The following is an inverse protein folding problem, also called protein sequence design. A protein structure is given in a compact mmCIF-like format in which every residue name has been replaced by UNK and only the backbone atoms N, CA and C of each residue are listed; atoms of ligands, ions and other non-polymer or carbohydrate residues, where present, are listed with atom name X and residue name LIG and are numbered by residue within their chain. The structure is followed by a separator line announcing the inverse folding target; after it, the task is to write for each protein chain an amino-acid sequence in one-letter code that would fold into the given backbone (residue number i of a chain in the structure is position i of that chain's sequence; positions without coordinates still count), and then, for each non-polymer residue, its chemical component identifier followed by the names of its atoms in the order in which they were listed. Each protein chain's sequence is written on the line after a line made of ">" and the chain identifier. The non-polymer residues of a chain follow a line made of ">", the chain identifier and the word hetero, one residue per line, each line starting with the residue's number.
data_IF_988905031428
#
_entry.id   IF_988905031428
#
_cell.length_a   1.000
_cell.length_b   1.000
_cell.length_c   1.000
_cell.angle_alpha   90.00
_cell.angle_beta   90.00
_cell.angle_gamma   90.00
#
_symmetry.space_group_name_H-M   'P 1'
#
loop_
_entity.id
_entity.type
_entity.pdbx_description
1 polymer ?
#
# COMPACT_ATOMS: atom_id res chain seq x y z
N UNK A 1 -18.01 -11.25 -4.38
CA UNK A 1 -17.31 -10.91 -4.51
C UNK A 1 -16.87 -11.16 -6.33
N UNK A 2 -16.29 -10.51 -7.06
CA UNK A 2 -15.68 -11.09 -8.61
C UNK A 2 -14.93 -10.89 -8.31
N UNK A 3 -13.72 -11.92 -8.47
CA UNK A 3 -12.41 -12.25 -8.95
C UNK A 3 -12.18 -11.30 -10.07
N UNK A 4 -11.03 -10.71 -9.94
CA UNK A 4 -10.38 -10.65 -11.54
C UNK A 4 -10.00 -11.95 -12.55
N UNK A 5 -9.93 -12.41 -13.52
CA UNK A 5 -9.68 -13.24 -14.18
C UNK A 5 -8.09 -13.39 -14.28
N UNK A 6 -7.52 -14.54 -14.80
CA UNK A 6 -6.17 -14.79 -14.44
C UNK A 6 -5.32 -13.97 -14.89
N UNK A 7 -5.91 -13.43 -16.17
CA UNK A 7 -4.47 -12.72 -17.06
C UNK A 7 -4.53 -11.05 -16.44
N UNK A 8 -5.51 -10.72 -16.14
CA UNK A 8 -5.70 -9.41 -15.36
C UNK A 8 -4.82 -9.65 -13.91
N UNK A 9 -4.89 -10.58 -12.97
CA UNK A 9 -3.74 -11.47 -11.62
C UNK A 9 -2.53 -11.03 -12.10
N UNK A 10 -2.01 -11.92 -13.36
CA UNK A 10 -0.92 -11.25 -13.65
C UNK A 10 -0.51 -10.28 -14.21
N UNK A 11 -1.00 -9.57 -14.98
CA UNK A 11 -0.61 -8.13 -15.00
C UNK A 11 -0.65 -7.24 -13.88
N UNK A 12 -1.76 -7.80 -13.16
CA UNK A 12 -0.85 -6.99 -11.50
C UNK A 12 0.02 -7.13 -10.72
N UNK A 13 0.43 -8.79 -11.02
CA UNK A 13 1.56 -9.50 -9.88
C UNK A 13 2.72 -8.33 -10.91
N UNK A 14 2.94 -8.76 -12.44
CA UNK A 14 3.65 -8.16 -12.73
C UNK A 14 3.70 -6.20 -12.37
N UNK A 15 2.73 -5.76 -12.53
CA UNK A 15 2.83 -4.38 -11.87
C UNK A 15 3.70 -4.24 -10.13
N UNK A 16 3.50 -4.86 -9.26
CA UNK A 16 4.00 -4.90 -8.46
C UNK A 16 5.24 -5.04 -8.06
N UNK A 17 6.01 -6.17 -8.99
CA UNK A 17 7.65 -5.97 -9.56
C UNK A 17 8.33 -5.03 -10.54
N UNK A 18 7.12 -3.94 -11.20
CA UNK A 18 7.38 -2.51 -11.53
C UNK A 18 7.67 -1.71 -10.91
N UNK A 19 8.57 -0.24 -11.95
CA UNK A 19 8.82 1.14 -11.16
C UNK A 19 7.85 1.80 -11.27
N UNK A 20 6.56 1.01 -12.00
CA UNK A 20 5.75 2.54 -11.96
C UNK A 20 4.83 2.69 -10.70
N UNK A 21 4.75 3.63 -10.27
CA UNK A 21 3.68 4.12 -9.24
C UNK A 21 1.87 3.84 -9.02
N UNK A 22 1.72 3.22 -8.44
CA UNK A 22 0.33 2.77 -9.00
C UNK A 22 -0.26 1.99 -7.13
N UNK A 23 -1.86 2.32 -7.28
CA UNK A 23 -2.18 2.06 -5.85
C UNK A 23 -3.81 1.34 -6.35
N UNK A 24 -3.95 0.12 -5.86
CA UNK A 24 -5.39 -0.44 -6.34
C UNK A 24 -5.98 -0.75 -5.08
N UNK A 25 -7.33 -0.04 -4.32
CA UNK A 25 -8.11 0.02 -3.40
C UNK A 25 -9.35 -0.26 -3.66
N UNK A 26 -10.25 -0.37 -2.19
CA UNK A 26 -11.43 -0.75 -2.05
C UNK A 26 -11.91 0.69 -1.18
N UNK A 27 -12.93 0.91 -1.15
CA UNK A 27 -13.72 2.05 -0.07
C UNK A 27 -14.35 1.17 0.60
N UNK A 28 -13.97 1.53 2.18
CA UNK A 28 -15.30 0.75 3.07
C UNK A 28 -16.42 0.70 2.45
N UNK A 29 -17.25 -0.48 2.71
CA UNK A 29 -18.49 -1.22 2.25
C UNK A 29 -18.74 -0.92 0.89
N UNK A 30 -17.90 -1.53 0.11
CA UNK A 30 -17.71 -1.57 -1.33
C UNK A 30 -16.52 -2.59 -1.83
N UNK A 31 -17.46 -3.49 -2.73
CA UNK A 31 -16.95 -4.60 -3.48
C UNK A 31 -15.91 -4.22 -4.37
N UNK A 32 -16.41 -2.75 -5.22
CA UNK A 32 -15.64 -2.32 -6.34
C UNK A 32 -14.31 -2.13 -6.01
N UNK A 33 -13.41 -2.48 -6.75
CA UNK A 33 -11.96 -2.14 -6.68
C UNK A 33 -11.57 -0.50 -7.85
N UNK A 34 -10.24 0.16 -7.64
CA UNK A 34 -9.81 1.36 -8.21
C UNK A 34 -8.81 1.30 -8.41
N UNK A 35 -7.70 1.94 -9.52
CA UNK A 35 -7.14 1.38 -10.22
C UNK A 35 -6.16 2.98 -9.87
N UNK A 36 -5.42 3.28 -9.28
CA UNK A 36 -4.57 4.52 -10.16
C UNK A 36 -3.09 4.57 -10.41
N UNK A 37 -2.91 4.77 -11.65
CA UNK A 37 -1.50 4.08 -12.34
C UNK A 37 -0.60 5.34 -12.76
N UNK A 38 0.58 5.92 -12.47
CA UNK A 38 1.42 6.79 -13.12
C UNK A 38 2.32 5.65 -13.96
N UNK A 39 2.08 6.03 -14.87
CA UNK A 39 2.51 5.47 -16.31
C UNK A 39 4.20 6.17 -16.53
N UNK A 40 4.57 7.06 -16.24
CA UNK A 40 5.91 7.55 -16.49
C UNK A 40 6.26 8.30 -15.07
N UNK A 41 7.98 8.41 -15.07
CA UNK A 41 8.61 9.31 -14.05
C UNK A 41 8.45 8.25 -12.62
N UNK A 42 9.17 8.91 -11.54
CA UNK A 42 9.04 8.43 -10.23
C UNK A 42 8.01 9.35 -9.61
N UNK A 43 6.80 8.37 -8.57
CA UNK A 43 6.08 9.10 -8.18
C UNK A 43 6.64 10.42 -6.89
N UNK A 44 5.73 11.28 -6.67
CA UNK A 44 6.17 12.37 -6.18
C UNK A 44 6.23 12.58 -4.47
N UNK A 45 7.14 12.84 -3.88
CA UNK A 45 7.27 12.75 -2.68
C UNK A 45 7.57 14.10 -2.05
N UNK A 46 6.03 14.54 -0.98
CA UNK A 46 6.31 15.80 -0.59
C UNK A 46 6.65 15.91 1.13
N UNK A 47 7.10 16.89 1.20
CA UNK A 47 7.31 17.37 2.54
C UNK A 47 6.27 17.94 3.85
N UNK A 48 5.43 18.81 2.96
CA UNK A 48 4.15 19.28 3.73
C UNK A 48 2.60 18.57 3.06
N UNK A 49 1.80 18.43 3.39
CA UNK A 49 0.38 18.74 3.22
C UNK A 49 0.05 19.73 2.30
N UNK A 50 0.81 20.95 2.45
CA UNK A 50 0.11 22.40 1.89
C UNK A 50 0.59 21.85 0.56
N UNK A 51 1.60 21.49 0.11
CA UNK A 51 2.53 20.85 -1.68
C UNK A 51 1.02 20.36 -2.29
N UNK A 52 0.03 19.68 -1.62
CA UNK A 52 -0.92 18.41 -2.19
C UNK A 52 -1.80 19.86 -3.09
N UNK A 53 -1.92 21.04 -2.73
CA UNK A 53 -2.97 21.93 -3.46
C UNK A 53 -2.56 22.12 -4.96
N UNK A 54 -3.74 22.07 -5.58
CA UNK A 54 -3.76 21.87 -6.77
C UNK A 54 -3.77 20.74 -7.27
N UNK A 55 -2.55 19.51 -6.72
CA UNK A 55 -2.61 18.54 -7.38
C UNK A 55 -3.78 17.18 -7.05
N UNK A 56 -3.44 16.69 -7.92
CA UNK A 56 -4.38 14.94 -8.32
C UNK A 56 -3.44 13.63 -8.43
N UNK A 57 -4.53 13.08 -7.64
CA UNK A 57 -3.38 11.76 -7.43
C UNK A 57 -4.37 10.31 -6.36
N UNK A 58 -3.42 9.77 -5.91
CA UNK A 58 -3.78 9.01 -4.99
C UNK A 58 -2.50 9.65 -3.93
N UNK A 59 -3.03 9.85 -2.95
CA UNK A 59 -2.08 10.24 -1.85
C UNK A 59 -1.78 9.22 -0.86
N UNK A 60 -0.37 8.37 -0.79
CA UNK A 60 0.10 7.81 0.97
C UNK A 60 0.24 9.66 1.79
N UNK A 61 -0.47 8.85 2.77
CA UNK A 61 -0.10 9.90 3.56
C UNK A 61 0.55 9.21 5.21
N UNK A 62 2.06 9.56 5.64
CA UNK A 62 2.26 8.59 7.36
C UNK A 62 1.66 9.21 8.06
N UNK A 63 0.93 8.89 9.17
CA UNK A 63 0.89 9.38 10.55
C UNK A 63 1.86 10.97 10.85
N UNK A 64 3.02 10.89 10.85
CA UNK A 64 3.84 11.80 10.90
C UNK A 64 4.39 11.95 9.96
N UNK A 65 4.72 13.25 9.17
CA UNK A 65 5.48 13.43 8.18
C UNK A 65 7.11 14.16 8.17
N UNK A 66 8.04 12.86 6.90
CA UNK A 66 9.09 13.47 7.94
C UNK A 66 10.10 13.01 7.00
N UNK A 67 11.70 13.53 6.67
CA UNK A 67 12.02 13.34 5.29
C UNK A 67 12.67 11.84 5.37
N UNK A 68 12.31 10.80 5.81
CA UNK A 68 12.45 9.67 6.20
C UNK A 68 10.76 8.64 5.50
N UNK A 69 9.67 9.60 6.14
CA UNK A 69 8.25 9.04 5.67
C UNK A 69 8.04 10.18 5.06
N UNK A 70 8.14 10.49 3.97
CA UNK A 70 7.25 11.94 3.06
C UNK A 70 5.87 11.75 2.91
N UNK A 71 5.21 12.75 2.33
CA UNK A 71 4.12 12.05 1.68
C UNK A 71 4.28 11.67 0.28
N UNK A 72 3.34 10.66 -0.53
CA UNK A 72 3.88 10.01 -1.69
C UNK A 72 2.28 10.31 -2.65
N UNK A 73 2.92 11.28 -3.69
CA UNK A 73 2.04 11.23 -4.56
C UNK A 73 1.87 10.42 -5.82
N UNK A 74 0.65 9.92 -6.27
CA UNK A 74 0.33 8.83 -7.57
C UNK A 74 -0.12 9.81 -8.30
N UNK A 75 0.38 9.71 -9.54
CA UNK A 75 -0.28 11.01 -10.51
C UNK A 75 -0.96 9.63 -10.83
N UNK A 76 -2.55 10.63 -11.20
CA UNK A 76 -3.78 9.51 -11.86
C UNK A 76 -3.37 9.39 -13.47
N UNK A 77 -2.39 9.04 -14.42
CA UNK A 77 -1.86 9.11 -16.10
C UNK A 77 -3.20 7.88 -16.13
N UNK A 78 -3.53 7.10 -15.68
CA UNK A 78 -4.64 6.08 -15.75
C UNK A 78 -5.49 5.72 -14.62
N UNK A 79 -6.69 5.64 -14.71
CA UNK A 79 -7.54 5.45 -13.61
C UNK A 79 -8.40 4.83 -14.28
N UNK A 80 -9.09 3.32 -13.29
CA UNK A 80 -9.83 2.33 -14.02
C UNK A 80 -10.13 1.84 -12.54
N UNK A 81 -12.00 2.04 -12.59
CA UNK A 81 -12.54 1.15 -11.76
C UNK A 81 -13.70 -0.22 -12.11
N UNK A 82 -13.71 -0.70 -11.41
CA UNK A 82 -14.33 -2.14 -11.17
C UNK A 82 -12.95 -3.09 -12.10
N UNK A 83 -13.10 -4.34 -11.85
CA UNK A 83 -12.11 -5.18 -12.43
C UNK A 83 -12.17 -5.66 -14.29
N UNK A 84 -13.57 -4.98 -15.04
CA UNK A 84 -13.41 -4.84 -16.59
C UNK A 84 -12.58 -3.96 -16.99
N UNK A 85 -12.34 -2.50 -16.24
CA UNK A 85 -11.79 -1.61 -16.80
C UNK A 85 -9.93 -1.14 -16.18
N UNK A 86 -9.85 -2.59 -15.16
CA UNK A 86 -8.73 -2.53 -15.09
C UNK A 86 -8.10 -3.57 -15.59
N UNK A 87 -8.90 -4.44 -16.33
CA UNK A 87 -8.10 -5.33 -16.98
C UNK A 87 -7.79 -4.94 -18.55
N UNK A 88 -8.80 -3.79 -19.31
CA UNK A 88 -8.55 -3.16 -20.18
C UNK A 88 -7.68 -2.16 -20.25
N UNK A 89 -7.27 -1.50 -18.84
CA UNK A 89 -6.42 -0.40 -18.50
C UNK A 89 -5.08 -1.12 -18.92
N UNK A 90 -4.94 -2.38 -18.01
CA UNK A 90 -3.72 -2.82 -17.84
C UNK A 90 -3.21 -4.02 -19.40
N UNK A 91 -4.02 -3.88 -20.10
CA UNK A 91 -3.99 -5.02 -21.18
C UNK A 91 -3.42 -4.06 -22.31
N UNK A 92 -3.84 -2.82 -22.41
CA UNK A 92 -3.11 -1.83 -22.84
C UNK A 92 -2.18 -1.53 -22.86
N UNK A 93 -1.52 -1.35 -21.62
CA UNK A 93 -0.22 -1.16 -21.12
C UNK A 93 0.67 -2.34 -21.71
N UNK A 94 0.65 -3.49 -21.33
CA UNK A 94 0.69 -4.90 -21.89
C UNK A 94 1.29 -4.51 -23.05
N UNK A 95 0.81 -4.08 -23.94
CA UNK A 95 0.70 -3.95 -25.74
C UNK A 95 1.82 -2.69 -25.76
N UNK A 96 2.26 -1.48 -24.97
CA UNK A 96 3.02 -0.90 -24.98
C UNK A 96 4.36 -1.18 -24.48
N UNK A 97 4.90 -2.40 -24.24
CA UNK A 97 6.12 -2.88 -23.44
C UNK A 97 6.45 -2.24 -22.05
N UNK A 98 5.42 -1.31 -21.59
CA UNK A 98 5.40 -0.71 -20.35
C UNK A 98 5.74 -1.33 -19.36
N UNK A 99 5.09 -2.76 -19.23
CA UNK A 99 5.27 -3.46 -18.11
C UNK A 99 6.46 -4.64 -18.38
N UNK A 100 6.99 -4.81 -19.34
CA UNK A 100 8.12 -5.96 -19.77
C UNK A 100 9.48 -5.64 -19.21
N UNK A 101 9.90 -4.53 -18.57
CA UNK A 101 10.80 -3.76 -18.31
C UNK A 101 11.00 -4.00 -16.55
N UNK A 102 9.76 -5.45 -15.99
CA UNK A 102 10.44 -5.78 -14.99
C UNK A 102 11.85 -6.04 -14.69
N UNK A 103 12.68 -5.14 -14.06
CA UNK A 103 13.54 -5.52 -13.12
C UNK A 103 13.00 -5.72 -11.47
N UNK A 104 12.86 -6.99 -11.01
CA UNK A 104 12.64 -7.34 -9.87
C UNK A 104 13.49 -6.33 -9.00
N UNK A 105 12.51 -5.55 -7.95
CA UNK A 105 13.18 -4.70 -6.91
C UNK A 105 13.29 -5.84 -5.94
N UNK A 106 14.81 -5.73 -5.65
CA UNK A 106 15.08 -6.39 -4.12
C UNK A 106 14.47 -5.60 -3.67
N UNK A 107 13.70 -6.03 -2.61
CA UNK A 107 13.01 -5.45 -1.31
C UNK A 107 14.32 -5.72 -0.33
N UNK A 108 14.95 -4.01 0.40
CA UNK A 108 16.14 -4.41 1.22
C UNK A 108 14.92 -4.85 2.55
N UNK A 109 14.94 -6.08 3.00
CA UNK A 109 13.99 -7.00 3.66
C UNK A 109 14.52 -5.90 5.23
N UNK A 110 13.87 -5.10 5.97
CA UNK A 110 13.99 -4.98 7.36
C UNK A 110 14.44 -6.11 8.46
N UNK A 111 15.43 -6.05 8.82
CA UNK A 111 15.88 -7.06 10.16
C UNK A 111 14.55 -7.63 10.77
N UNK A 112 14.31 -8.52 10.69
CA UNK A 112 13.46 -9.92 11.12
C UNK A 112 13.18 -9.56 12.97
N UNK A 113 12.28 -9.02 13.31
CA UNK A 113 12.01 -8.83 15.26
C UNK A 113 11.25 -10.25 15.25
N UNK A 114 11.65 -11.32 16.35
CA UNK A 114 11.27 -12.38 16.42
C UNK A 114 9.94 -12.46 17.68
N UNK A 115 9.11 -12.69 17.00
CA UNK A 115 7.74 -12.59 17.40
C UNK A 115 7.23 -12.53 18.91
N UNK A 116 8.24 -13.21 19.84
CA UNK A 116 8.65 -12.97 20.81
C UNK A 116 8.82 -11.89 21.89
N UNK A 117 9.75 -11.02 20.94
CA UNK A 117 10.48 -10.41 21.47
C UNK A 117 8.91 -8.74 21.07
N UNK A 118 8.42 -9.20 20.41
CA UNK A 118 7.29 -8.10 19.89
C UNK A 118 6.40 -8.33 20.80
N UNK A 119 6.12 -9.46 21.15
CA UNK A 119 4.54 -9.72 22.38
C UNK A 119 5.34 -9.56 23.43
N UNK A 120 6.26 -8.95 24.16
CA UNK A 120 6.94 -8.56 25.30
C UNK A 120 7.14 -7.63 25.90
N UNK A 121 7.41 -6.50 24.25
CA UNK A 121 7.16 -5.16 23.78
C UNK A 121 5.66 -4.63 24.16
N UNK A 122 4.75 -5.33 23.44
CA UNK A 122 3.38 -5.08 23.18
C UNK A 122 2.92 -5.04 24.82
N UNK A 123 3.12 -5.71 25.53
CA UNK A 123 2.97 -6.22 26.88
C UNK A 123 3.26 -4.95 27.63
N UNK A 124 4.26 -4.87 27.59
CA UNK A 124 5.16 -3.48 28.44
C UNK A 124 4.66 -2.10 28.28
N UNK A 125 4.26 -2.14 26.50
CA UNK A 125 3.92 -0.78 26.06
C UNK A 125 2.16 -0.44 26.36
N UNK A 126 1.72 -1.56 26.54
CA UNK A 126 0.12 -1.80 26.58
C UNK A 126 0.03 -1.55 28.72
N UNK A 127 0.66 -2.04 29.46
CA UNK A 127 0.43 -1.70 30.98
C UNK A 127 0.40 -0.01 31.21
N UNK A 128 2.03 0.32 30.50
CA UNK A 128 2.02 2.04 30.25
C UNK A 128 0.46 2.88 30.20
N UNK A 129 -0.07 2.34 28.82
CA UNK A 129 -1.39 2.48 28.76
C UNK A 129 -2.35 2.70 29.30
N UNK A 130 -2.56 1.60 29.96
CA UNK A 130 -3.76 1.15 31.03
C UNK A 130 -3.84 2.09 32.03
N UNK A 131 -2.43 2.17 32.21
CA UNK A 131 -2.51 2.99 33.94
C UNK A 131 -3.30 4.68 33.64
N UNK A 132 -2.88 5.32 32.78
CA UNK A 132 -3.39 6.44 32.45
C UNK A 132 -5.06 6.49 32.19
N UNK A 133 -5.20 5.65 31.54
CA UNK A 133 -6.60 5.27 31.34
C UNK A 133 -7.78 5.02 33.05
N UNK A 134 -6.89 3.93 33.75
CA UNK A 134 -8.00 3.87 34.39
C UNK A 134 -7.95 4.95 35.69
N UNK A 135 -6.65 5.91 35.74
CA UNK A 135 -6.94 7.26 36.01
C UNK A 135 -7.46 8.17 35.81
N UNK A 136 -7.76 8.11 34.97
CA UNK A 136 -9.03 8.95 34.02
C UNK A 136 -8.32 10.05 33.31
N UNK A 137 -7.19 9.66 33.41
CA UNK A 137 -6.36 11.46 32.54
C UNK A 137 -6.76 11.10 31.47
N UNK A 138 -7.05 9.96 30.69
CA UNK A 138 -7.61 10.28 29.35
C UNK A 138 -8.96 9.57 29.03
N UNK A 139 -9.68 9.83 28.21
CA UNK A 139 -10.85 8.79 27.93
C UNK A 139 -10.78 8.03 26.62
N UNK A 140 -9.45 8.10 25.89
CA UNK A 140 -9.47 7.17 25.02
C UNK A 140 -8.23 7.19 24.79
N UNK A 141 -7.28 6.49 24.31
CA UNK A 141 -5.76 6.13 24.18
C UNK A 141 -5.45 4.57 23.12
N UNK A 142 -5.03 5.27 21.76
CA UNK A 142 -5.16 3.91 20.79
C UNK A 142 -3.44 3.55 20.31
N UNK A 143 -3.36 2.25 21.34
CA UNK A 143 -1.71 1.36 20.65
C UNK A 143 -1.88 1.05 19.82
N UNK A 144 -0.91 1.15 19.07
CA UNK A 144 -0.46 0.35 17.68
C UNK A 144 0.81 -0.34 17.38
N UNK A 145 0.58 -1.29 16.79
CA UNK A 145 2.11 -2.21 16.56
C UNK A 145 2.20 -2.37 15.15
N UNK A 146 3.24 -2.90 14.62
CA UNK A 146 3.66 -3.30 13.31
C UNK A 146 4.71 -4.44 13.97
N UNK A 147 4.19 -5.52 12.85
CA UNK A 147 4.44 -6.85 12.99
C UNK A 147 4.94 -7.13 11.47
N UNK A 148 6.91 -7.39 11.41
CA UNK A 148 7.45 -7.80 9.91
C UNK A 148 7.11 -9.28 9.83
N UNK A 149 6.49 -9.76 8.54
CA UNK A 149 6.33 -11.06 8.02
C UNK A 149 7.05 -11.50 7.06
N UNK A 150 7.87 -12.64 7.40
CA UNK A 150 8.69 -13.40 6.21
C UNK A 150 7.16 -13.43 5.34
N UNK A 151 7.22 -13.66 3.94
CA UNK A 151 6.81 -13.65 2.60
C UNK A 151 7.42 -14.89 1.78
N UNK A 152 6.64 -16.05 1.23
CA UNK A 152 7.62 -16.99 0.33
C UNK A 152 7.94 -16.38 -0.82
N UNK A 153 8.70 -17.03 -2.00
CA UNK A 153 8.84 -16.31 -3.00
C UNK A 153 7.51 -16.02 -4.11
N UNK A 154 6.36 -17.29 -3.83
CA UNK A 154 5.39 -17.47 -4.46
C UNK A 154 3.92 -15.98 -3.94
N UNK A 155 4.51 -15.43 -3.14
CA UNK A 155 3.54 -14.27 -2.36
C UNK A 155 2.96 -13.61 -3.52
N UNK A 156 1.61 -13.84 -3.56
CA UNK A 156 0.59 -12.49 -4.68
C UNK A 156 0.43 -11.38 -3.45
N UNK A 157 0.63 -10.29 -3.85
CA UNK A 157 0.00 -9.46 -3.36
C UNK A 157 -1.34 -9.35 -3.37
N UNK A 158 -1.84 -9.04 -5.12
CA UNK A 158 -3.30 -9.51 -5.26
C UNK A 158 -3.86 -10.45 -4.50
N UNK A 159 -3.13 -11.75 -4.48
CA UNK A 159 -4.08 -13.04 -3.77
C UNK A 159 -4.50 -12.71 -2.25
N UNK A 160 -3.56 -11.24 -1.66
CA UNK A 160 -3.59 -11.47 -0.32
C UNK A 160 -4.76 -9.96 -0.32
N UNK A 161 -4.71 -9.19 -0.95
CA UNK A 161 -5.94 -8.30 -1.40
C UNK A 161 -6.98 -8.66 -1.40
N UNK A 162 -7.41 -9.61 -2.55
CA UNK A 162 -8.69 -10.41 -2.78
C UNK A 162 -9.00 -10.89 -1.77
N UNK A 163 -8.28 -11.49 -0.53
CA UNK A 163 -8.85 -12.38 0.36
C UNK A 163 -8.84 -11.64 1.32
N UNK A 164 -8.75 -10.30 1.69
CA UNK A 164 -9.01 -9.06 2.84
C UNK A 164 -10.60 -8.75 2.94
#
# INVERSE_FOLDING_TARGET
>A
MNLPDIHTQKLLDCLTHSRLGFALYRLPWTDECYLVLQTSGDVEQLADIQELNGKKGFVMAPFRISEEHPLVLIRPDVTAYDWSEISDALSSLECADALLTCKSRQSELSPFVSEETDREQYTRAFGRFITPLQEKRFQKLVLSRSSARHIGDDFSPLGAFVRA
#
